data_IF_676639426944
#
_entry.id   IF_676639426944
#
_cell.length_a   1.000
_cell.length_b   1.000
_cell.length_c   1.000
_cell.angle_alpha   90.00
_cell.angle_beta   90.00
_cell.angle_gamma   90.00
#
_symmetry.space_group_name_H-M   'P 1'
#
loop_
_entity.id
_entity.type
_entity.pdbx_description
1 polymer ?
#
# COMPACT_ATOMS: atom_id res chain seq x y z
N UNK A 1 10.44 -39.06 8.24
CA UNK A 1 9.73 -39.68 8.39
C UNK A 1 9.95 -40.61 10.16
N UNK A 2 9.69 -39.91 11.04
CA UNK A 2 9.39 -40.87 12.44
C UNK A 2 8.24 -39.45 13.33
N UNK A 3 7.35 -40.31 13.76
CA UNK A 3 6.47 -39.43 14.65
C UNK A 3 6.65 -40.85 16.21
N UNK A 4 6.60 -40.05 16.91
CA UNK A 4 6.29 -40.73 18.13
C UNK A 4 5.66 -39.85 19.14
N UNK A 5 4.36 -40.48 18.93
CA UNK A 5 3.25 -40.66 20.05
C UNK A 5 3.70 -40.32 21.57
N UNK A 6 3.13 -39.65 22.37
CA UNK A 6 1.73 -40.23 23.14
C UNK A 6 1.25 -39.22 23.92
N UNK A 7 0.00 -39.19 24.17
CA UNK A 7 -1.21 -38.88 25.36
C UNK A 7 -1.14 -38.44 26.43
N UNK A 8 -1.88 -37.49 27.45
CA UNK A 8 -2.47 -38.17 27.87
C UNK A 8 -3.29 -36.11 28.70
N UNK A 9 -4.53 -36.22 29.28
CA UNK A 9 -5.31 -35.72 29.20
C UNK A 9 -5.56 -35.92 30.99
N UNK A 10 -4.91 -35.51 32.14
CA UNK A 10 -5.60 -35.58 33.43
C UNK A 10 -6.99 -34.93 33.60
N UNK A 11 -7.59 -35.78 34.29
CA UNK A 11 -9.26 -35.51 34.92
C UNK A 11 -8.79 -35.49 36.53
N UNK A 12 -9.77 -35.05 37.30
CA UNK A 12 -9.72 -34.95 38.49
C UNK A 12 -9.68 -33.92 39.20
N UNK A 13 -10.49 -32.96 39.38
CA UNK A 13 -10.52 -32.00 40.61
C UNK A 13 -11.95 -32.28 41.49
N UNK A 14 -11.34 -32.85 42.58
CA UNK A 14 -12.41 -32.72 44.04
C UNK A 14 -11.25 -33.02 45.38
N UNK A 15 -11.46 -32.44 45.90
CA UNK A 15 -11.07 -32.33 47.42
C UNK A 15 -11.82 -31.80 48.12
N UNK A 16 -12.83 -32.39 48.97
CA UNK A 16 -13.46 -31.27 49.88
C UNK A 16 -12.79 -31.62 51.21
N UNK A 17 -12.74 -30.83 52.38
CA UNK A 17 -12.04 -30.76 53.57
C UNK A 17 -13.41 -30.94 54.55
N UNK A 18 -13.14 -32.23 54.77
CA UNK A 18 -13.85 -32.27 56.40
C UNK A 18 -12.94 -31.82 57.56
N UNK A 19 -13.75 -31.36 58.36
CA UNK A 19 -13.65 -31.37 59.69
C UNK A 19 -13.50 -32.42 60.54
N UNK A 20 -12.66 -32.63 61.63
CA UNK A 20 -13.37 -33.38 62.67
C UNK A 20 -12.46 -32.87 63.54
N UNK A 21 -13.12 -32.81 64.60
CA UNK A 21 -12.95 -32.31 66.17
C UNK A 21 -12.52 -33.70 66.78
N UNK A 22 -11.81 -33.95 68.10
CA UNK A 22 -12.74 -34.65 69.21
C UNK A 22 -11.08 -34.60 70.41
N UNK A 23 -11.72 -33.85 70.95
CA UNK A 23 -11.57 -34.49 72.45
C UNK A 23 -10.52 -34.63 73.37
N UNK A 24 -9.94 -34.07 74.14
CA UNK A 24 -9.11 -34.35 75.62
C UNK A 24 -10.18 -35.40 76.57
N UNK A 25 -9.65 -36.57 77.29
CA UNK A 25 -9.37 -36.13 78.51
C UNK A 25 -8.38 -36.43 79.69
N UNK A 26 -7.87 -35.77 80.64
CA UNK A 26 -7.60 -36.55 81.93
C UNK A 26 -6.58 -36.72 82.30
N UNK A 27 -5.32 -36.53 83.02
CA UNK A 27 -4.98 -36.72 84.96
C UNK A 27 -3.53 -37.59 84.68
N UNK A 28 -2.85 -37.39 85.80
CA UNK A 28 -3.15 -37.13 87.41
C UNK A 28 -1.31 -36.21 87.73
N UNK A 29 -1.35 -35.26 88.73
CA UNK A 29 -0.83 -35.58 90.28
C UNK A 29 0.61 -35.44 90.52
N UNK A 30 1.28 -34.90 90.97
CA UNK A 30 1.08 -33.75 92.53
C UNK A 30 2.17 -33.48 92.88
N UNK A 31 2.52 -31.82 93.65
CA UNK A 31 3.45 -31.37 94.48
C UNK A 31 4.81 -32.29 94.95
N UNK A 32 5.31 -31.77 95.06
CA UNK A 32 5.85 -30.14 96.46
C UNK A 32 7.17 -29.61 96.14
N UNK A 33 7.37 -28.53 96.77
CA UNK A 33 8.16 -27.41 96.52
C UNK A 33 9.14 -27.83 97.64
N UNK A 34 10.26 -26.91 97.90
CA UNK A 34 10.85 -25.59 97.66
C UNK A 34 11.89 -24.97 97.22
N UNK A 35 12.05 -23.99 96.64
CA UNK A 35 13.06 -22.79 96.09
C UNK A 35 13.66 -22.13 97.71
N UNK A 36 15.01 -22.02 97.69
CA UNK A 36 15.58 -20.99 98.48
C UNK A 36 16.45 -20.17 97.70
N UNK A 37 16.46 -19.12 98.35
CA UNK A 37 17.07 -17.64 97.89
C UNK A 37 18.82 -17.89 98.25
N UNK A 38 19.70 -17.63 97.22
CA UNK A 38 21.13 -16.67 97.75
C UNK A 38 21.47 -15.96 96.91
N UNK A 39 21.07 -14.60 96.38
CA UNK A 39 22.15 -13.78 95.47
C UNK A 39 23.26 -13.32 96.72
N UNK A 40 24.49 -13.55 96.28
CA UNK A 40 25.98 -12.51 96.74
C UNK A 40 26.32 -12.40 95.30
N UNK A 41 26.72 -11.38 94.65
CA UNK A 41 27.82 -10.99 94.13
C UNK A 41 28.83 -10.36 94.92
N UNK A 42 29.90 -10.34 94.33
CA UNK A 42 31.29 -9.39 95.10
C UNK A 42 32.17 -10.12 95.52
N UNK A 43 33.59 -10.42 94.40
CA UNK A 43 34.35 -9.08 93.98
C UNK A 43 35.56 -10.04 95.22
N UNK A 44 36.91 -10.78 94.40
CA UNK A 44 37.98 -10.92 95.06
C UNK A 44 38.59 -9.35 95.38
N UNK A 45 39.26 -9.64 96.19
CA UNK A 45 40.27 -8.37 96.55
C UNK A 45 41.19 -8.90 98.23
N UNK A 46 42.51 -9.09 97.31
CA UNK A 46 43.86 -9.94 98.22
C UNK A 46 43.81 -9.06 99.00
N UNK A 47 43.70 -9.19 100.37
CA UNK A 47 44.85 -8.52 101.16
C UNK A 47 44.90 -8.98 102.80
N UNK A 48 46.28 -9.29 102.68
CA UNK A 48 46.50 -10.69 103.31
C UNK A 48 46.98 -10.18 105.33
N UNK A 49 46.38 -11.88 105.35
CA UNK A 49 46.32 -12.46 106.76
C UNK A 49 47.43 -13.43 106.70
N UNK A 50 48.66 -12.84 107.48
CA UNK A 50 50.26 -13.80 107.68
C UNK A 50 49.51 -15.00 108.43
N UNK A 51 48.67 -16.24 108.14
CA UNK A 51 48.64 -17.52 108.94
C UNK A 51 49.14 -18.83 107.86
N UNK A 52 49.87 -19.28 108.76
CA UNK A 52 50.91 -20.06 108.33
C UNK A 52 49.86 -21.23 108.18
N UNK A 53 49.64 -21.60 106.46
CA UNK A 53 48.47 -22.70 105.89
C UNK A 53 49.49 -23.68 105.60
N UNK A 54 49.90 -24.61 106.64
CA UNK A 54 50.72 -25.87 106.14
C UNK A 54 50.14 -26.80 105.08
N UNK A 55 51.10 -25.98 103.98
CA UNK A 55 50.83 -26.73 102.69
C UNK A 55 50.82 -28.28 102.84
N UNK A 56 49.56 -28.66 102.78
CA UNK A 56 49.04 -30.29 102.82
C UNK A 56 49.67 -30.74 101.26
N UNK A 57 50.85 -31.45 102.18
CA UNK A 57 52.11 -32.42 101.03
C UNK A 57 51.63 -32.77 100.17
N UNK A 58 51.89 -32.36 98.45
CA UNK A 58 50.89 -32.71 97.63
C UNK A 58 50.79 -34.49 97.72
N UNK A 59 49.72 -35.19 97.96
CA UNK A 59 49.84 -36.41 97.89
C UNK A 59 50.59 -37.14 96.45
N UNK A 60 51.99 -37.57 97.16
CA UNK A 60 52.63 -38.19 96.20
C UNK A 60 52.18 -39.42 96.06
N UNK A 61 51.96 -40.06 94.90
CA UNK A 61 50.89 -41.42 94.69
C UNK A 61 52.22 -41.41 93.46
N UNK A 62 53.00 -42.99 92.99
CA UNK A 62 54.01 -43.21 92.06
C UNK A 62 53.02 -44.68 91.45
N UNK A 63 52.39 -44.28 90.70
CA UNK A 63 51.88 -45.37 89.91
C UNK A 63 53.18 -46.27 88.98
N UNK A 64 53.11 -47.36 89.30
CA UNK A 64 53.87 -48.42 88.43
C UNK A 64 53.20 -49.06 87.66
N UNK A 65 53.58 -49.44 86.42
CA UNK A 65 52.87 -50.16 85.62
C UNK A 65 53.65 -51.36 85.98
N UNK A 66 52.92 -52.79 85.71
CA UNK A 66 53.31 -53.84 86.62
C UNK A 66 53.47 -54.61 85.18
N UNK A 67 53.52 -54.11 84.04
CA UNK A 67 53.45 -54.86 82.89
C UNK A 67 53.07 -53.65 81.29
N UNK A 68 54.35 -54.02 81.06
CA UNK A 68 53.97 -53.00 79.32
C UNK A 68 53.26 -53.02 78.23
N UNK A 69 51.93 -52.86 78.92
CA UNK A 69 50.25 -52.85 78.35
C UNK A 69 50.06 -51.78 78.58
N UNK A 70 49.52 -51.46 77.98
CA UNK A 70 48.33 -49.70 78.06
C UNK A 70 47.59 -50.16 79.81
N UNK A 71 47.27 -49.19 80.76
CA UNK A 71 46.47 -49.59 81.92
C UNK A 71 45.62 -50.04 81.67
N UNK A 72 44.56 -50.18 80.73
CA UNK A 72 43.25 -50.65 80.67
C UNK A 72 43.08 -52.39 80.30
N UNK A 73 44.40 -52.32 79.65
CA UNK A 73 44.46 -53.85 79.40
C UNK A 73 45.06 -55.07 80.41
N UNK A 74 45.38 -54.23 81.44
CA UNK A 74 45.83 -55.05 82.66
C UNK A 74 44.67 -55.08 84.13
N UNK A 75 44.01 -56.27 84.28
CA UNK A 75 42.95 -55.88 85.14
C UNK A 75 42.94 -55.35 86.85
N UNK A 76 44.20 -55.50 86.74
CA UNK A 76 44.74 -55.52 88.11
C UNK A 76 45.46 -54.01 88.54
N UNK A 77 45.82 -53.65 87.33
CA UNK A 77 46.26 -51.78 87.53
C UNK A 77 44.80 -50.86 87.43
N UNK A 78 44.15 -51.66 86.53
CA UNK A 78 42.45 -50.94 86.55
C UNK A 78 42.38 -51.12 87.96
N UNK A 79 42.06 -51.70 88.86
CA UNK A 79 41.59 -52.26 90.03
C UNK A 79 42.71 -51.74 91.20
N UNK A 80 43.42 -51.24 91.11
CA UNK A 80 44.64 -50.58 91.64
C UNK A 80 44.31 -49.00 91.34
N UNK A 81 43.97 -48.48 90.35
CA UNK A 81 43.84 -46.95 89.55
C UNK A 81 42.28 -46.94 90.72
N UNK A 82 41.05 -47.27 90.30
CA UNK A 82 39.90 -47.56 90.57
C UNK A 82 39.84 -47.29 92.47
N UNK A 83 40.86 -48.11 92.74
CA UNK A 83 40.66 -47.75 94.08
C UNK A 83 41.34 -46.97 94.97
N UNK A 84 42.03 -46.00 93.99
CA UNK A 84 42.30 -44.76 94.19
C UNK A 84 41.28 -43.52 94.26
N UNK A 85 40.40 -43.35 93.27
CA UNK A 85 39.46 -43.36 93.28
C UNK A 85 38.79 -43.00 94.49
N UNK A 86 38.57 -43.52 95.61
CA UNK A 86 37.42 -43.81 96.45
C UNK A 86 37.17 -42.43 97.06
N UNK A 87 36.39 -41.82 98.13
CA UNK A 87 35.62 -41.12 98.52
C UNK A 87 36.64 -40.73 99.87
N UNK A 88 37.03 -39.55 100.41
CA UNK A 88 37.52 -39.33 101.54
C UNK A 88 36.91 -39.90 102.55
N UNK A 89 37.85 -40.77 103.84
CA UNK A 89 37.13 -41.20 104.79
C UNK A 89 37.13 -42.49 104.79
N UNK A 90 37.04 -43.09 103.59
CA UNK A 90 37.06 -44.69 103.53
C UNK A 90 38.34 -44.91 103.17
N UNK A 91 39.01 -45.74 103.87
CA UNK A 91 39.96 -46.39 103.47
C UNK A 91 39.29 -48.21 102.90
N UNK A 92 40.53 -48.63 101.30
CA UNK A 92 39.89 -49.90 100.83
C UNK A 92 41.47 -50.69 101.69
N UNK A 93 41.42 -51.91 101.63
CA UNK A 93 42.67 -52.45 101.96
C UNK A 93 43.24 -52.81 100.69
N UNK A 94 45.02 -53.30 100.85
CA UNK A 94 45.21 -52.99 99.96
C UNK A 94 44.53 -54.45 98.80
N UNK A 95 44.93 -54.44 97.12
CA UNK A 95 44.06 -55.25 96.42
C UNK A 95 45.05 -56.72 97.06
N UNK A 96 45.87 -57.46 97.25
CA UNK A 96 46.20 -58.75 97.81
C UNK A 96 45.90 -58.63 99.40
N UNK A 97 45.05 -58.11 99.94
CA UNK A 97 44.44 -58.14 101.25
C UNK A 97 43.06 -58.55 101.26
N UNK A 98 42.39 -58.32 99.77
CA UNK A 98 41.19 -58.43 100.03
C UNK A 98 40.62 -59.66 99.86
N UNK A 99 39.51 -60.18 100.59
CA UNK A 99 38.49 -61.46 100.39
C UNK A 99 37.76 -61.63 99.57
N UNK A 100 37.55 -60.23 98.95
CA UNK A 100 36.69 -61.01 97.28
C UNK A 100 37.95 -59.90 96.19
N UNK A 101 39.12 -60.26 96.10
CA UNK A 101 39.59 -58.94 95.30
C UNK A 101 39.63 -59.23 93.46
N UNK A 102 38.96 -60.60 93.40
CA UNK A 102 38.24 -61.11 91.71
C UNK A 102 37.18 -59.92 91.28
N UNK A 103 36.49 -60.15 92.62
CA UNK A 103 35.21 -59.90 92.26
C UNK A 103 35.02 -58.19 92.06
N UNK A 104 36.38 -57.36 93.05
CA UNK A 104 36.42 -56.19 93.25
C UNK A 104 37.14 -55.38 91.68
N UNK A 105 38.09 -56.42 91.25
CA UNK A 105 38.74 -56.53 90.04
C UNK A 105 37.81 -56.27 88.81
N UNK A 106 36.81 -57.12 88.74
CA UNK A 106 35.97 -57.09 87.35
C UNK A 106 35.13 -56.14 87.78
N UNK A 107 34.55 -55.17 88.94
CA UNK A 107 34.04 -54.52 89.42
C UNK A 107 34.94 -53.02 88.64
N UNK A 108 35.82 -52.71 88.59
CA UNK A 108 36.50 -51.79 88.33
C UNK A 108 37.08 -51.55 87.61
N UNK A 109 37.25 -53.32 86.71
CA UNK A 109 36.99 -53.16 84.92
C UNK A 109 36.19 -52.08 84.27
N UNK A 110 34.58 -52.98 84.92
CA UNK A 110 33.57 -52.66 84.64
C UNK A 110 33.55 -51.14 84.51
N UNK A 111 33.84 -50.61 85.70
CA UNK A 111 33.41 -49.14 85.80
C UNK A 111 34.24 -48.13 85.24
N UNK A 112 35.81 -48.93 84.74
CA UNK A 112 36.83 -48.02 83.77
C UNK A 112 36.22 -48.42 82.33
N UNK A 113 35.36 -49.50 82.16
CA UNK A 113 35.06 -49.21 80.22
C UNK A 113 33.94 -48.42 80.49
N UNK A 114 33.14 -48.47 81.69
CA UNK A 114 31.81 -47.81 81.25
C UNK A 114 32.22 -46.27 81.49
N UNK A 115 33.31 -45.42 82.28
CA UNK A 115 33.93 -44.42 82.39
C UNK A 115 34.43 -44.12 80.45
N UNK A 116 35.23 -44.93 80.11
CA UNK A 116 35.71 -45.13 78.28
C UNK A 116 34.72 -45.01 77.67
N UNK A 117 33.43 -45.35 77.58
CA UNK A 117 32.21 -44.96 77.02
C UNK A 117 31.56 -43.94 76.99
N UNK A 118 31.53 -43.45 77.86
CA UNK A 118 31.02 -42.17 78.96
C UNK A 118 32.03 -40.76 77.92
N UNK A 119 33.44 -40.79 77.91
CA UNK A 119 34.14 -40.02 76.87
C UNK A 119 33.95 -40.08 75.68
N UNK A 120 34.30 -41.60 75.95
CA UNK A 120 34.02 -41.49 73.97
C UNK A 120 32.55 -41.00 73.57
N UNK A 121 31.40 -40.90 74.12
CA UNK A 121 30.19 -39.96 73.91
C UNK A 121 30.30 -38.47 74.37
N UNK A 122 30.99 -38.21 75.24
CA UNK A 122 31.09 -36.61 74.87
C UNK A 122 31.90 -36.28 73.75
N UNK A 123 33.29 -37.17 73.57
CA UNK A 123 33.99 -36.48 72.68
C UNK A 123 33.16 -36.66 70.74
N UNK A 124 32.40 -37.70 71.20
CA UNK A 124 31.44 -37.22 69.97
C UNK A 124 30.26 -36.19 69.88
N UNK A 125 29.90 -36.09 71.27
CA UNK A 125 28.90 -34.73 71.11
C UNK A 125 29.92 -33.26 71.07
N UNK A 126 30.94 -33.12 71.61
CA UNK A 126 31.40 -32.18 71.54
C UNK A 126 32.23 -32.00 69.84
N UNK A 127 32.62 -32.92 69.53
CA UNK A 127 32.57 -32.89 67.78
C UNK A 127 31.20 -32.44 66.99
N UNK A 128 30.03 -32.74 67.48
CA UNK A 128 28.53 -32.71 66.85
C UNK A 128 28.40 -30.74 67.23
N UNK A 129 28.82 -30.23 67.92
CA UNK A 129 28.59 -29.40 68.53
C UNK A 129 29.66 -28.26 68.11
N UNK A 130 30.89 -29.14 67.26
CA UNK A 130 31.37 -28.10 66.72
C UNK A 130 31.05 -27.81 65.67
N UNK A 131 30.66 -28.83 64.73
CA UNK A 131 29.60 -28.62 63.39
C UNK A 131 28.57 -27.79 63.30
N UNK A 132 28.30 -27.32 64.58
CA UNK A 132 26.96 -26.46 64.72
C UNK A 132 27.57 -25.07 63.95
N UNK A 133 27.16 -24.17 62.85
CA UNK A 133 27.35 -23.00 62.59
C UNK A 133 27.00 -21.82 63.88
N UNK A 134 28.52 -21.27 63.70
CA UNK A 134 28.50 -20.03 64.83
C UNK A 134 27.32 -18.80 64.60
N UNK A 135 27.00 -18.01 65.23
CA UNK A 135 26.24 -16.99 65.55
C UNK A 135 26.64 -15.99 63.96
N UNK A 136 27.78 -16.01 63.87
CA UNK A 136 28.20 -14.98 63.38
C UNK A 136 27.95 -15.06 61.53
N UNK A 137 28.35 -16.58 61.54
CA UNK A 137 28.08 -17.59 60.62
C UNK A 137 26.48 -17.16 60.03
N UNK A 138 25.67 -17.80 61.00
CA UNK A 138 24.10 -17.87 60.86
C UNK A 138 23.77 -16.41 60.44
N UNK A 139 24.34 -15.17 61.08
CA UNK A 139 24.15 -13.80 60.59
C UNK A 139 24.58 -13.17 58.96
N UNK A 140 25.70 -13.79 58.73
CA UNK A 140 25.86 -13.85 57.10
C UNK A 140 25.41 -14.72 56.09
N UNK A 141 24.39 -15.62 56.77
CA UNK A 141 23.46 -16.85 56.20
C UNK A 141 22.71 -16.06 55.71
N UNK A 142 21.94 -15.80 57.22
CA UNK A 142 20.23 -14.74 56.96
C UNK A 142 20.59 -13.45 55.94
N UNK A 143 21.41 -12.91 56.40
CA UNK A 143 22.10 -11.71 55.31
C UNK A 143 21.83 -12.03 53.74
N UNK A 144 22.67 -12.98 52.89
CA UNK A 144 22.58 -13.52 52.00
C UNK A 144 21.31 -14.00 51.41
N UNK A 145 19.85 -14.68 52.27
CA UNK A 145 19.23 -14.83 52.19
C UNK A 145 18.31 -13.79 52.06
N UNK A 146 18.00 -12.74 52.68
CA UNK A 146 17.87 -11.53 52.53
C UNK A 146 18.18 -10.94 51.22
N UNK A 147 19.32 -10.62 50.58
CA UNK A 147 19.84 -10.35 49.53
C UNK A 147 19.29 -11.09 48.04
N UNK A 148 19.84 -12.38 48.42
CA UNK A 148 18.94 -13.28 47.01
C UNK A 148 17.17 -13.36 47.20
N UNK A 149 16.42 -13.19 48.23
CA UNK A 149 15.15 -13.00 48.40
C UNK A 149 15.18 -11.45 47.43
N UNK A 150 15.55 -10.33 48.02
CA UNK A 150 15.32 -9.18 47.08
C UNK A 150 15.74 -8.93 45.31
N UNK A 151 16.96 -9.89 45.21
CA UNK A 151 17.61 -10.09 44.07
C UNK A 151 16.54 -10.91 42.83
N UNK A 152 15.80 -12.10 43.87
CA UNK A 152 14.34 -12.64 43.16
C UNK A 152 13.55 -11.91 42.60
N UNK A 153 12.62 -11.20 43.77
CA UNK A 153 11.82 -10.30 43.15
C UNK A 153 11.89 -9.12 42.51
N UNK A 154 13.05 -8.48 42.21
CA UNK A 154 13.76 -7.83 41.18
C UNK A 154 13.72 -8.27 40.20
N UNK A 155 14.17 -9.57 39.69
CA UNK A 155 14.72 -10.24 38.73
C UNK A 155 13.33 -10.76 37.84
N UNK A 156 12.03 -10.99 39.17
CA UNK A 156 10.70 -11.34 38.53
C UNK A 156 9.93 -10.51 38.12
N UNK A 157 10.23 -9.22 38.32
CA UNK A 157 9.39 -7.51 37.95
C UNK A 157 10.07 -7.75 36.51
N UNK A 158 11.52 -7.42 36.02
CA UNK A 158 11.97 -7.31 35.24
C UNK A 158 11.81 -8.28 34.14
N UNK A 159 11.32 -9.98 34.32
CA UNK A 159 10.97 -10.94 33.44
C UNK A 159 9.20 -10.61 33.29
N UNK A 160 8.20 -10.02 34.24
CA UNK A 160 6.88 -9.36 33.71
C UNK A 160 7.14 -8.22 33.15
N UNK A 161 8.21 -7.09 33.17
CA UNK A 161 8.05 -6.38 31.75
C UNK A 161 8.74 -7.02 30.45
N UNK A 162 9.60 -7.69 30.44
CA UNK A 162 10.27 -7.96 29.41
C UNK A 162 9.03 -8.88 28.93
N UNK A 163 8.26 -9.29 29.10
CA UNK A 163 7.18 -10.27 28.72
C UNK A 163 6.36 -9.35 28.02
N UNK A 164 6.17 -8.24 28.89
CA UNK A 164 5.07 -7.13 28.50
C UNK A 164 5.55 -6.60 27.06
N UNK A 165 7.28 -6.54 26.96
CA UNK A 165 7.27 -5.79 25.78
C UNK A 165 7.38 -6.81 24.54
N UNK A 166 7.92 -8.12 24.60
CA UNK A 166 8.29 -8.98 24.01
C UNK A 166 6.68 -9.16 23.27
N UNK A 167 5.72 -9.15 24.06
CA UNK A 167 3.99 -9.11 23.44
C UNK A 167 3.88 -7.53 22.21
N UNK A 168 4.38 -6.43 23.12
CA UNK A 168 4.25 -5.74 22.23
C UNK A 168 4.75 -5.91 20.87
N UNK A 169 6.04 -6.26 20.83
CA UNK A 169 7.55 -6.38 19.45
C UNK A 169 6.51 -7.33 18.91
N UNK A 170 5.74 -8.51 19.33
CA UNK A 170 4.98 -9.88 18.47
C UNK A 170 3.62 -8.55 18.01
N UNK A 171 3.02 -7.80 18.39
CA UNK A 171 2.20 -6.86 17.47
C UNK A 171 2.64 -6.08 16.84
N UNK A 172 3.89 -5.60 16.74
CA UNK A 172 3.97 -4.88 15.50
C UNK A 172 5.08 -5.37 14.87
N UNK A 173 5.40 -6.63 15.00
CA UNK A 173 6.12 -7.86 13.75
C UNK A 173 4.73 -8.03 12.76
N UNK A 174 3.10 -8.37 13.49
CA UNK A 174 2.33 -8.65 12.92
C UNK A 174 1.80 -7.70 11.89
N UNK A 175 2.00 -6.34 12.33
CA UNK A 175 1.78 -5.18 12.07
C UNK A 175 2.49 -5.09 10.70
N UNK A 176 3.76 -5.51 10.60
CA UNK A 176 4.65 -5.09 9.94
C UNK A 176 4.32 -5.88 8.67
N UNK A 177 3.99 -7.22 8.88
CA UNK A 177 3.86 -8.01 7.96
C UNK A 177 2.54 -7.80 7.67
N UNK A 178 2.04 -7.38 7.69
CA UNK A 178 0.23 -6.39 7.46
C UNK A 178 0.58 -5.69 6.21
N UNK A 179 1.17 -5.01 6.77
CA UNK A 179 1.99 -3.46 5.82
C UNK A 179 2.42 -3.65 5.01
N UNK A 180 3.05 -4.82 4.85
CA UNK A 180 4.12 -5.26 3.49
C UNK A 180 3.15 -6.24 3.27
N UNK A 181 2.51 -7.12 3.15
CA UNK A 181 1.40 -7.52 2.42
C UNK A 181 0.85 -6.45 1.44
N UNK A 182 0.28 -5.28 2.15
CA UNK A 182 -0.02 -4.76 1.38
C UNK A 182 0.08 -3.57 0.33
N UNK A 183 1.25 -3.35 0.67
CA UNK A 183 2.57 -2.82 -0.47
C UNK A 183 2.67 -3.64 -1.37
N UNK A 184 2.83 -4.94 -1.33
CA UNK A 184 2.81 -5.83 -2.61
C UNK A 184 1.94 -5.87 -3.26
N UNK A 185 0.13 -5.89 -2.62
CA UNK A 185 -0.73 -5.71 -3.32
C UNK A 185 -1.09 -4.10 -4.77
N UNK A 186 -0.57 -2.91 -3.42
CA UNK A 186 -0.28 -1.86 -4.43
C UNK A 186 0.52 -1.86 -5.10
N UNK A 187 1.90 -2.18 -4.93
CA UNK A 187 2.78 -2.31 -6.12
C UNK A 187 2.51 -3.28 -7.18
N UNK A 188 1.73 -4.15 -7.02
CA UNK A 188 0.78 -4.86 -8.46
C UNK A 188 -0.24 -4.19 -8.77
N UNK A 189 -0.94 -2.78 -8.27
CA UNK A 189 -1.47 -2.14 -8.80
C UNK A 189 -1.45 -0.94 -9.75
N UNK A 190 -0.62 -0.82 -9.07
CA UNK A 190 0.55 -0.15 -9.62
C UNK A 190 0.80 -0.10 -11.40
N UNK A 191 1.43 -1.33 -11.26
CA UNK A 191 2.28 -2.23 -12.27
C UNK A 191 0.95 -2.16 -13.37
N UNK A 192 0.10 -2.76 -12.92
CA UNK A 192 -1.13 -2.72 -14.01
C UNK A 192 -1.59 -1.66 -14.45
N UNK A 193 -2.01 -0.52 -13.23
CA UNK A 193 -2.30 0.86 -13.95
C UNK A 193 -1.48 1.74 -15.10
N UNK A 194 0.01 1.19 -14.90
CA UNK A 194 0.75 1.85 -15.63
C UNK A 194 0.53 0.81 -16.84
N UNK A 195 -0.19 -0.13 -17.28
CA UNK A 195 0.10 -0.99 -18.21
C UNK A 195 -1.20 -0.15 -19.35
N UNK A 196 -1.69 -0.04 -18.47
CA UNK A 196 -3.06 0.52 -19.14
C UNK A 196 -2.95 2.14 -19.47
N UNK A 197 -2.05 2.86 -19.17
CA UNK A 197 -1.97 4.20 -19.07
C UNK A 197 -1.17 3.52 -20.62
N UNK A 198 0.04 2.23 -20.77
CA UNK A 198 0.72 2.63 -21.76
C UNK A 198 -0.01 2.50 -22.93
N UNK A 199 -1.39 1.28 -22.72
CA UNK A 199 -1.94 0.71 -23.60
C UNK A 199 -2.54 1.84 -24.38
N UNK A 200 -3.53 3.00 -23.35
CA UNK A 200 -3.86 4.09 -23.65
C UNK A 200 -3.31 4.96 -24.62
N UNK A 201 -2.40 5.56 -24.27
CA UNK A 201 -1.04 6.50 -24.90
C UNK A 201 -0.65 6.05 -26.34
N UNK A 202 -0.56 4.79 -26.43
CA UNK A 202 -0.64 3.90 -27.55
C UNK A 202 -2.06 4.22 -28.72
N UNK A 203 -3.25 4.37 -28.33
CA UNK A 203 -4.01 4.38 -28.94
C UNK A 203 -4.59 6.33 -28.91
N UNK A 204 -4.17 6.95 -28.10
CA UNK A 204 -4.03 8.27 -28.46
C UNK A 204 -3.41 8.52 -29.42
N UNK A 205 -1.97 8.38 -29.82
CA UNK A 205 -0.90 8.68 -30.54
C UNK A 205 -1.37 8.25 -32.05
N UNK A 206 -2.11 6.83 -31.94
CA UNK A 206 -2.62 6.09 -33.25
C UNK A 206 -3.65 7.05 -33.70
N UNK A 207 -4.68 7.30 -32.87
CA UNK A 207 -5.85 8.28 -33.33
C UNK A 207 -5.57 9.65 -33.69
N UNK A 208 -4.41 10.44 -33.08
CA UNK A 208 -3.89 11.70 -33.35
C UNK A 208 -3.13 11.44 -35.20
N UNK A 209 -2.30 10.87 -35.55
CA UNK A 209 -1.83 10.29 -36.25
C UNK A 209 -3.01 9.75 -37.49
N UNK A 210 -4.13 9.06 -37.22
CA UNK A 210 -5.54 8.86 -38.21
C UNK A 210 -6.01 10.49 -38.47
N UNK A 211 -6.33 11.18 -37.38
CA UNK A 211 -7.07 12.45 -37.32
C UNK A 211 -5.90 13.45 -38.65
N UNK A 212 -4.31 13.52 -38.24
CA UNK A 212 -3.77 14.52 -38.81
C UNK A 212 -3.65 13.68 -40.29
N UNK A 213 -3.62 12.47 -40.48
CA UNK A 213 -4.06 12.13 -42.13
C UNK A 213 -5.37 12.43 -42.64
N UNK A 214 -6.33 12.54 -42.12
CA UNK A 214 -7.88 12.73 -41.98
C UNK A 214 -7.69 14.20 -42.83
N UNK A 215 -6.85 15.15 -41.71
CA UNK A 215 -7.19 16.60 -41.82
C UNK A 215 -6.50 17.16 -43.52
N UNK A 216 -5.17 16.34 -43.50
CA UNK A 216 -4.48 16.36 -44.68
C UNK A 216 -5.05 16.18 -46.04
N UNK A 217 -5.69 15.07 -45.85
CA UNK A 217 -6.43 14.56 -47.27
C UNK A 217 -8.22 15.75 -47.31
N UNK A 218 -8.72 15.95 -46.08
CA UNK A 218 -9.77 16.87 -46.13
C UNK A 218 -8.97 18.40 -47.09
N UNK A 219 -8.08 18.65 -46.43
CA UNK A 219 -7.38 20.31 -46.90
C UNK A 219 -6.54 19.73 -48.02
N UNK A 220 -6.51 19.11 -48.68
CA UNK A 220 -6.08 18.29 -50.19
C UNK A 220 -7.26 18.35 -51.28
N UNK A 221 -8.14 17.92 -50.84
CA UNK A 221 -9.37 18.01 -51.56
C UNK A 221 -10.07 18.82 -51.83
N UNK A 222 -10.11 19.94 -50.55
CA UNK A 222 -10.35 21.12 -50.62
C UNK A 222 -9.84 22.04 -51.63
N UNK A 223 -8.36 22.29 -51.65
CA UNK A 223 -7.52 22.68 -52.88
C UNK A 223 -7.69 22.41 -53.73
N UNK A 224 -8.17 20.94 -54.23
CA UNK A 224 -8.96 20.33 -55.68
C UNK A 224 -9.44 21.37 -55.87
N UNK A 225 -10.84 21.08 -55.05
CA UNK A 225 -12.11 21.64 -55.32
C UNK A 225 -11.70 23.04 -55.79
N UNK A 226 -11.57 23.91 -54.99
CA UNK A 226 -10.89 25.42 -55.18
C UNK A 226 -10.39 25.27 -56.95
N UNK A 227 -9.08 25.03 -56.93
CA UNK A 227 -9.04 24.91 -58.09
C UNK A 227 -9.35 24.20 -59.50
N UNK A 228 -10.64 22.91 -59.48
CA UNK A 228 -11.36 22.88 -60.16
C UNK A 228 -12.49 24.11 -60.33
N UNK A 229 -12.93 24.65 -59.27
CA UNK A 229 -13.70 25.63 -59.37
C UNK A 229 -13.23 26.86 -59.94
N UNK A 230 -11.94 27.53 -59.82
CA UNK A 230 -11.34 28.26 -60.29
C UNK A 230 -11.03 28.09 -62.19
N UNK A 231 -10.72 27.21 -62.38
CA UNK A 231 -11.06 26.75 -63.62
C UNK A 231 -12.17 26.81 -64.71
N UNK A 232 -13.33 26.14 -63.80
CA UNK A 232 -14.16 26.32 -64.04
C UNK A 232 -15.02 28.39 -64.65
N UNK A 233 -14.19 28.84 -63.70
CA UNK A 233 -14.45 30.23 -63.75
C UNK A 233 -13.94 30.65 -65.35
N UNK A 234 -12.52 30.20 -65.48
CA UNK A 234 -11.76 31.03 -66.18
C UNK A 234 -12.33 29.95 -67.68
N UNK A 235 -12.62 29.34 -67.71
CA UNK A 235 -13.72 28.70 -68.90
C UNK A 235 -14.36 29.24 -69.35
N UNK A 236 -15.51 29.45 -68.35
CA UNK A 236 -16.45 30.21 -68.65
C UNK A 236 -16.32 31.91 -69.29
N UNK A 237 -15.13 32.55 -68.19
CA UNK A 237 -14.95 33.85 -68.89
C UNK A 237 -14.32 33.77 -70.12
N UNK A 238 -13.31 33.04 -70.49
CA UNK A 238 -13.12 32.97 -72.10
C UNK A 238 -13.83 32.41 -73.04
N UNK A 239 -15.39 31.57 -72.51
CA UNK A 239 -16.39 31.61 -73.49
C UNK A 239 -16.63 32.97 -73.46
N UNK A 240 -17.51 33.54 -72.59
CA UNK A 240 -17.85 35.06 -72.65
C UNK A 240 -17.20 35.72 -73.18
N UNK A 241 -15.73 36.10 -73.51
CA UNK A 241 -15.11 36.53 -73.74
C UNK A 241 -15.10 36.46 -75.77
N UNK A 242 -15.09 35.53 -76.00
CA UNK A 242 -15.01 35.09 -77.19
C UNK A 242 -16.51 35.39 -77.96
N UNK A 243 -17.98 34.77 -76.94
CA UNK A 243 -18.75 35.63 -77.40
C UNK A 243 -18.79 36.68 -77.74
N UNK A 244 -18.06 37.50 -76.80
CA UNK A 244 -18.50 38.92 -76.85
C UNK A 244 -17.36 39.65 -78.27
N UNK A 245 -16.35 38.57 -78.33
CA UNK A 245 -15.76 38.67 -79.61
C UNK A 245 -16.34 39.33 -80.69
N UNK A 246 -17.27 38.01 -80.95
CA UNK A 246 -17.64 37.67 -81.92
C UNK A 246 -19.14 38.56 -82.52
N UNK A 247 -19.84 39.41 -81.46
CA UNK A 247 -20.55 40.10 -81.24
C UNK A 247 -20.05 41.79 -82.14
N UNK A 248 -18.91 41.83 -81.50
CA UNK A 248 -17.79 43.11 -81.61
C UNK A 248 -17.99 43.22 -83.27
N UNK A 249 -17.78 41.88 -84.01
CA UNK A 249 -17.41 41.75 -84.86
C UNK A 249 -18.36 42.19 -85.83
N UNK A 250 -19.00 41.14 -85.99
CA UNK A 250 -21.26 41.49 -86.32
C UNK A 250 -21.39 43.37 -85.99
N UNK A 251 -20.74 43.75 -84.53
CA UNK A 251 -21.30 44.91 -84.74
C UNK A 251 -20.69 46.09 -85.52
N UNK A 252 -18.94 45.53 -85.66
CA UNK A 252 -18.31 46.86 -86.38
C UNK A 252 -18.41 46.37 -88.41
N UNK A 253 -18.77 45.08 -88.07
CA UNK A 253 -19.17 44.71 -89.92
C UNK A 253 -20.57 45.58 -89.96
N UNK A 254 -21.49 45.84 -89.43
CA UNK A 254 -23.18 46.11 -89.31
C UNK A 254 -22.68 47.66 -89.19
N UNK A 255 -22.01 48.36 -88.42
CA UNK A 255 -21.35 50.17 -88.96
C UNK A 255 -20.79 50.17 -89.94
N UNK A 256 -20.02 49.21 -90.46
CA UNK A 256 -19.58 49.36 -92.05
C UNK A 256 -20.66 49.14 -92.91
N UNK A 257 -21.62 48.53 -93.16
CA UNK A 257 -22.76 48.31 -93.55
C UNK A 257 -23.82 49.87 -93.82
N UNK A 258 -24.38 50.31 -92.54
CA UNK A 258 -24.45 51.63 -92.67
C UNK A 258 -23.96 52.98 -92.79
N UNK A 259 -22.49 52.63 -93.04
CA UNK A 259 -22.03 54.18 -93.88
C UNK A 259 -22.17 53.57 -95.50
N UNK A 260 -22.82 52.91 -95.91
CA UNK A 260 -23.73 52.57 -97.47
C UNK A 260 -24.74 53.00 -97.70
N UNK A 261 -25.29 53.93 -97.48
CA UNK A 261 -26.01 54.42 -98.09
C UNK A 261 -27.81 54.60 -97.30
N UNK A 262 -28.04 55.57 -97.20
CA UNK A 262 -29.49 55.79 -97.04
C UNK A 262 -30.05 56.16 -98.18
N UNK A 263 -30.41 54.94 -98.36
CA UNK A 263 -31.53 55.55 -99.64
C UNK A 263 -33.32 55.34 -99.33
N UNK A 264 -33.64 56.44 -99.73
CA UNK A 264 -35.30 57.03 -99.39
C UNK A 264 -35.92 56.30 -100.37
N UNK A 265 -36.56 55.80 -100.25
CA UNK A 265 -37.61 54.92 -101.12
C UNK A 265 -39.11 55.79 -100.77
N UNK A 266 -38.82 56.50 -101.75
CA UNK A 266 -40.78 57.20 -101.80
C UNK A 266 -41.19 57.03 -103.69
N UNK A 267 -42.71 56.51 -102.59
CA UNK A 267 -43.57 55.88 -103.93
C UNK A 267 -44.56 57.36 -104.20
N UNK A 268 -44.88 56.82 -105.06
CA UNK A 268 -46.26 57.79 -105.70
C UNK A 268 -46.86 57.22 -106.72
N UNK A 269 -48.28 56.83 -106.05
CA UNK A 269 -48.93 56.71 -106.44
C UNK A 269 -50.10 57.54 -107.68
N UNK A 270 -49.97 57.44 -108.69
CA UNK A 270 -50.62 58.10 -109.82
C UNK A 270 -52.42 57.75 -110.42
N UNK A 271 -53.04 58.60 -110.61
CA UNK A 271 -54.74 58.82 -110.43
C UNK A 271 -54.98 57.40 -111.97
N UNK A 272 -56.10 56.87 -111.38
CA UNK A 272 -57.14 55.61 -111.81
C UNK A 272 -57.85 55.90 -112.56
N UNK A 273 -57.81 55.41 -113.90
CA UNK A 273 -58.41 55.65 -115.08
C UNK A 273 -58.81 54.09 -115.42
N UNK A 274 -59.80 53.34 -115.97
CA UNK A 274 -59.73 52.38 -116.60
C UNK A 274 -58.74 51.34 -116.44
N UNK A 275 -58.66 50.19 -116.02
CA UNK A 275 -57.67 49.06 -116.08
C UNK A 275 -56.16 49.21 -116.29
N UNK A 276 -55.37 50.13 -115.69
CA UNK A 276 -54.05 50.26 -115.96
C UNK A 276 -53.79 50.76 -114.77
N UNK A 277 -52.65 50.42 -113.68
CA UNK A 277 -52.39 51.11 -112.71
C UNK A 277 -50.97 51.21 -112.95
N UNK A 278 -50.67 52.45 -113.21
CA UNK A 278 -49.04 53.18 -113.23
C UNK A 278 -48.58 53.62 -111.45
N UNK A 279 -47.46 52.54 -111.18
CA UNK A 279 -46.98 52.99 -109.70
C UNK A 279 -45.19 53.71 -109.92
N UNK A 280 -45.06 54.93 -109.69
CA UNK A 280 -43.46 55.66 -110.08
C UNK A 280 -42.98 55.34 -108.80
N UNK A 281 -41.97 54.58 -109.13
CA UNK A 281 -40.79 54.51 -108.10
C UNK A 281 -39.53 55.17 -108.33
N UNK A 282 -38.91 55.96 -107.30
CA UNK A 282 -37.94 57.08 -107.54
C UNK A 282 -36.91 56.78 -106.74
N UNK A 283 -35.97 56.13 -106.87
CA UNK A 283 -35.15 55.65 -105.83
C UNK A 283 -33.69 56.59 -106.09
N UNK A 284 -33.42 57.76 -105.24
CA UNK A 284 -32.14 58.71 -104.61
C UNK A 284 -31.89 58.34 -104.03
N UNK A 285 -30.50 57.97 -104.47
CA UNK A 285 -28.88 57.91 -103.68
C UNK A 285 -28.66 59.93 -103.20
N UNK A 286 -28.41 59.56 -101.98
CA UNK A 286 -28.60 60.83 -101.09
C UNK A 286 -26.84 61.48 -101.38
N UNK A 287 -25.98 60.14 -102.04
CA UNK A 287 -24.68 60.66 -102.06
C UNK A 287 -24.22 60.56 -103.56
N UNK A 288 -24.96 60.18 -104.50
CA UNK A 288 -24.31 60.46 -105.74
C UNK A 288 -25.35 61.23 -106.62
N UNK A 289 -25.36 62.42 -107.55
CA UNK A 289 -26.50 62.62 -108.20
C UNK A 289 -26.69 61.62 -109.56
N UNK A 290 -27.42 60.87 -108.89
CA UNK A 290 -27.85 59.54 -110.38
C UNK A 290 -29.09 59.54 -109.89
N UNK A 291 -30.14 59.98 -110.38
CA UNK A 291 -31.50 59.37 -109.74
C UNK A 291 -31.92 58.39 -111.40
N UNK A 292 -32.44 57.39 -111.15
CA UNK A 292 -33.11 56.38 -112.36
C UNK A 292 -34.32 56.36 -112.31
N UNK A 293 -34.82 56.87 -113.22
CA UNK A 293 -36.73 56.44 -113.70
C UNK A 293 -37.13 55.27 -114.00
N UNK A 294 -37.67 54.26 -113.16
CA UNK A 294 -38.18 53.27 -114.01
C UNK A 294 -39.50 53.25 -114.22
N UNK A 295 -39.57 52.65 -115.42
CA UNK A 295 -41.35 52.84 -115.53
C UNK A 295 -41.56 51.35 -115.56
N UNK A 296 -42.35 50.72 -114.90
CA UNK A 296 -43.20 49.59 -114.44
C UNK A 296 -44.53 49.34 -114.84
N UNK A 297 -44.41 48.75 -116.37
CA UNK A 297 -45.67 48.16 -116.65
C UNK A 297 -46.65 47.27 -116.28
N UNK A 298 -47.58 47.22 -115.74
CA UNK A 298 -47.89 45.72 -115.23
C UNK A 298 -49.12 45.60 -116.46
N UNK A 299 -48.91 43.99 -116.98
CA UNK A 299 -49.59 43.12 -117.51
C UNK A 299 -50.63 42.58 -116.41
N UNK A 300 -52.07 42.26 -117.43
CA UNK A 300 -52.65 41.76 -116.61
C UNK A 300 -52.62 40.25 -116.39
N UNK A 301 -52.19 40.08 -114.98
CA UNK A 301 -53.03 39.24 -114.03
C UNK A 301 -52.45 39.46 -112.37
N UNK A 302 -53.16 39.00 -111.83
CA UNK A 302 -52.74 38.36 -110.37
C UNK A 302 -51.90 37.80 -110.24
N UNK A 303 -50.88 37.87 -109.25
CA UNK A 303 -49.79 37.20 -108.85
C UNK A 303 -48.50 37.19 -110.57
N UNK A 304 -47.04 37.13 -109.25
CA UNK A 304 -46.08 37.74 -109.66
C UNK A 304 -45.07 39.10 -110.67
N UNK A 305 -44.98 39.98 -109.64
CA UNK A 305 -44.14 40.62 -109.87
C UNK A 305 -42.65 40.82 -110.36
N UNK A 306 -42.42 40.44 -111.40
CA UNK A 306 -40.99 40.18 -112.07
C UNK A 306 -40.31 41.58 -112.29
N UNK A 307 -39.21 42.09 -111.70
CA UNK A 307 -38.59 43.29 -111.91
C UNK A 307 -37.84 42.85 -112.26
N UNK A 308 -37.43 43.34 -113.62
CA UNK A 308 -35.86 43.28 -114.50
C UNK A 308 -35.46 44.24 -114.04
N UNK A 309 -34.27 44.44 -113.37
CA UNK A 309 -32.84 45.12 -113.17
C UNK A 309 -31.91 45.15 -113.77
N UNK A 310 -31.24 45.99 -114.47
CA UNK A 310 -30.07 45.54 -115.42
C UNK A 310 -29.06 45.62 -114.89
N UNK A 311 -28.75 45.61 -113.46
CA UNK A 311 -27.70 45.30 -111.94
C UNK A 311 -27.93 44.09 -111.80
N UNK A 312 -27.17 43.09 -111.79
CA UNK A 312 -26.97 41.68 -110.53
C UNK A 312 -26.79 42.08 -108.88
N UNK A 313 -28.15 42.93 -108.72
CA UNK A 313 -28.41 43.04 -107.14
C UNK A 313 -29.32 42.38 -106.88
N UNK A 314 -29.40 41.05 -105.86
CA UNK A 314 -30.30 40.17 -105.05
C UNK A 314 -30.95 41.65 -104.36
N UNK A 315 -31.95 42.64 -104.15
CA UNK A 315 -32.65 43.02 -102.92
C UNK A 315 -34.07 41.81 -102.25
N UNK A 316 -33.65 41.72 -101.59
CA UNK A 316 -34.34 41.19 -100.37
C UNK A 316 -35.71 42.05 -100.34
N UNK A 317 -36.76 42.19 -100.52
CA UNK A 317 -38.07 42.66 -100.56
C UNK A 317 -38.20 42.42 -98.85
N UNK A 318 -38.35 43.37 -98.09
CA UNK A 318 -38.58 43.40 -96.90
C UNK A 318 -39.90 44.18 -96.08
N UNK A 319 -41.17 43.95 -96.98
CA UNK A 319 -42.29 44.24 -96.48
C UNK A 319 -42.83 45.87 -96.56
N UNK A 320 -43.63 45.71 -98.06
CA UNK A 320 -44.68 46.89 -97.91
C UNK A 320 -45.88 47.47 -96.66
N UNK A 321 -45.65 48.49 -96.33
CA UNK A 321 -46.51 48.99 -95.61
C UNK A 321 -47.35 50.18 -96.22
N UNK A 322 -48.49 49.72 -95.88
CA UNK A 322 -49.57 51.07 -97.23
C UNK A 322 -50.21 51.26 -96.13
N UNK A 323 -50.23 52.74 -95.99
CA UNK A 323 -50.45 53.66 -94.83
C UNK A 323 -52.22 54.11 -95.74
N UNK A 324 -53.48 53.76 -95.63
CA UNK A 324 -54.41 54.25 -96.23
C UNK A 324 -55.34 55.05 -95.13
N UNK A 325 -55.89 56.47 -95.62
CA UNK A 325 -56.42 57.42 -94.72
C UNK A 325 -57.83 56.84 -94.59
N UNK A 326 -58.73 57.25 -93.62
CA UNK A 326 -59.66 56.43 -92.99
C UNK A 326 -60.91 56.83 -93.94
N UNK A 327 -61.97 55.69 -93.94
CA UNK A 327 -63.31 55.68 -93.89
C UNK A 327 -63.39 53.85 -93.99
N UNK A 328 -64.18 53.40 -92.60
CA UNK A 328 -65.33 52.73 -92.51
C UNK A 328 -65.20 50.79 -93.47
N UNK A 329 -65.78 50.07 -92.67
CA UNK A 329 -65.47 48.57 -92.72
C UNK A 329 -64.32 47.76 -93.03
N UNK A 330 -63.79 46.98 -91.50
CA UNK A 330 -64.41 46.23 -90.56
C UNK A 330 -63.92 45.04 -91.28
N UNK A 331 -62.71 44.05 -90.58
CA UNK A 331 -62.50 42.98 -90.36
C UNK A 331 -62.90 41.42 -91.19
N UNK A 332 -61.84 41.49 -92.17
CA UNK A 332 -61.21 40.28 -93.11
C UNK A 332 -60.19 40.36 -93.53
N UNK A 333 -58.88 40.09 -93.23
CA UNK A 333 -57.85 40.57 -93.36
C UNK A 333 -56.65 39.91 -92.48
N UNK A 334 -56.99 39.57 -91.35
CA UNK A 334 -55.82 38.77 -90.46
C UNK A 334 -56.24 37.40 -90.54
N UNK A 335 -56.12 36.58 -91.72
CA UNK A 335 -56.73 35.00 -91.11
C UNK A 335 -55.52 34.36 -92.33
N UNK A 336 -54.66 35.01 -93.14
CA UNK A 336 -53.88 34.20 -94.16
C UNK A 336 -52.21 34.21 -93.93
N UNK A 337 -51.81 34.85 -92.44
CA UNK A 337 -50.43 35.08 -92.83
C UNK A 337 -50.18 34.07 -91.61
N UNK A 338 -50.21 32.73 -91.86
CA UNK A 338 -49.44 31.95 -90.70
C UNK A 338 -47.60 32.13 -90.09
N UNK A 339 -47.48 32.91 -89.15
CA UNK A 339 -46.06 32.80 -88.75
C UNK A 339 -46.39 31.99 -87.08
N UNK A 340 -46.28 30.79 -86.93
CA UNK A 340 -46.60 30.23 -85.64
C UNK A 340 -44.85 30.28 -84.88
N UNK A 341 -44.51 30.91 -83.66
CA UNK A 341 -43.53 31.08 -82.94
C UNK A 341 -43.31 29.68 -82.50
N UNK A 342 -42.09 28.87 -82.49
CA UNK A 342 -40.78 28.06 -82.04
C UNK A 342 -39.55 28.65 -81.89
#
# INVERSE_FOLDING_TARGET
MWTSTQEAKDLEGENSIARVKSSSPTGSEGRDRPQKKAKTNGSDHHLGVSGEAAVAKPFHWQFSHSKDCPITEDPESVAQLVRHFKPAGCPLPSLRNMTKREAYVKMAVAHANAMEANNKFVATLEKRLQDVPRSDELYEIKKVIRELKLGLKMAQDREHTNAAQLAAAEKLGNQAASLEAHLRVLSNERKSDLEQVSFLEAKVESSANKFSDDLRRATFDAKKALADSYLDVSVSLKEKWEKKKATTDCEARLRELANLGHFVLSFEVGDFSARRLYVWVVLSDTGRKSSFIGVFQCANRYCDLEAYFPFSMALDFVGCVVVWPPLNHVDSFLRSWGWRAR
#
